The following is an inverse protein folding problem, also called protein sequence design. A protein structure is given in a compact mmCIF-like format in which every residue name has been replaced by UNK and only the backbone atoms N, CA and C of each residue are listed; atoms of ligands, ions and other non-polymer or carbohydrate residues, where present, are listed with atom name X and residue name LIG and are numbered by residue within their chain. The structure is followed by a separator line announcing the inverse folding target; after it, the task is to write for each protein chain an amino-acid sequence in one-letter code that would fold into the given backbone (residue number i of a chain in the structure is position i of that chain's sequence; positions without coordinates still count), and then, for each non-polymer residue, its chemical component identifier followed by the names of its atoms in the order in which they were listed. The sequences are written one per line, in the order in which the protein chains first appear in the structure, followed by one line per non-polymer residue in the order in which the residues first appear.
data_IF_028550415505
#
_entry.id   IF_028550415505
#
_cell.length_a   1.000
_cell.length_b   1.000
_cell.length_c   1.000
_cell.angle_alpha   90.00
_cell.angle_beta   90.00
_cell.angle_gamma   90.00
#
_symmetry.space_group_name_H-M   'P 1'
#
loop_
_entity.id
_entity.type
_entity.pdbx_description
1 polymer ?
#
# COMPACT_ATOMS: atom_id res chain seq x y z
N UNK A 1 -6.14 12.10 26.12
CA UNK A 1 -5.91 10.83 25.26
C UNK A 1 -4.14 10.74 24.92
N UNK A 2 -3.63 9.78 24.82
CA UNK A 2 -2.23 9.63 24.49
C UNK A 2 -2.09 10.15 22.70
N UNK A 3 -0.49 11.00 22.84
CA UNK A 3 -0.52 11.38 21.54
C UNK A 3 -0.61 10.34 20.18
N UNK A 4 -0.27 9.39 20.68
CA UNK A 4 0.43 7.97 19.76
C UNK A 4 -1.23 7.69 18.96
N UNK A 5 -2.33 7.68 20.05
CA UNK A 5 -4.07 7.33 19.65
C UNK A 5 -4.40 8.40 18.43
N UNK A 6 -3.85 10.17 18.74
CA UNK A 6 -4.02 10.87 18.19
C UNK A 6 -3.53 10.43 16.12
N UNK A 7 -2.00 10.52 16.65
CA UNK A 7 -1.34 10.00 15.56
C UNK A 7 -1.88 8.27 14.90
N UNK A 8 -2.15 7.30 15.05
CA UNK A 8 -2.74 6.26 14.60
C UNK A 8 -4.37 6.15 14.37
N UNK A 9 -4.96 7.59 14.23
CA UNK A 9 -5.86 7.65 13.23
C UNK A 9 -5.92 8.39 12.37
N UNK A 10 -4.60 9.02 12.08
CA UNK A 10 -3.90 9.70 10.89
C UNK A 10 -3.24 9.07 9.95
N UNK A 11 -2.67 7.38 10.75
CA UNK A 11 -2.44 6.59 9.95
C UNK A 11 -2.73 5.70 8.75
N UNK A 12 -2.50 6.01 7.61
CA UNK A 12 -3.28 4.96 6.90
C UNK A 12 -2.94 3.58 6.54
N UNK A 13 -3.86 2.33 6.79
CA UNK A 13 -3.52 1.43 7.29
C UNK A 13 -3.21 0.24 5.88
N UNK A 14 -2.20 -0.25 5.35
CA UNK A 14 -1.89 -0.64 3.92
C UNK A 14 -1.86 -2.21 3.94
N UNK A 15 -2.14 -3.10 2.75
CA UNK A 15 -1.59 -4.12 2.75
C UNK A 15 -0.86 -4.53 1.27
N UNK A 16 0.05 -5.20 1.02
CA UNK A 16 0.77 -4.75 0.10
C UNK A 16 0.75 -6.46 -0.86
N UNK A 17 0.22 -6.84 -2.26
CA UNK A 17 0.37 -8.34 -2.40
C UNK A 17 1.51 -8.14 -3.51
N UNK A 18 2.64 -8.75 -3.16
CA UNK A 18 4.35 -8.88 -4.36
C UNK A 18 3.70 -9.62 -5.17
N UNK A 19 2.94 -10.19 -6.18
CA UNK A 19 2.81 -10.95 -6.97
C UNK A 19 4.00 -11.00 -8.40
N UNK A 20 4.26 -12.27 -8.64
CA UNK A 20 5.26 -12.07 -9.50
C UNK A 20 4.65 -11.20 -10.84
N UNK A 21 3.70 -11.20 -11.28
CA UNK A 21 3.11 -10.48 -12.47
C UNK A 21 2.46 -9.42 -12.13
N UNK A 22 1.92 -9.32 -11.14
CA UNK A 22 1.32 -7.80 -10.53
C UNK A 22 1.44 -7.64 -9.14
N UNK A 23 1.74 -6.16 -8.73
CA UNK A 23 1.69 -5.75 -7.31
C UNK A 23 0.28 -4.79 -7.23
N UNK A 24 -0.34 -5.47 -6.30
CA UNK A 24 -1.40 -4.62 -5.89
C UNK A 24 -1.23 -4.07 -4.07
N UNK A 25 -1.86 -2.90 -4.15
CA UNK A 25 -2.35 -1.94 -2.86
C UNK A 25 -3.31 -2.22 -2.52
N UNK A 26 -3.87 -2.57 -1.81
CA UNK A 26 -5.17 -2.04 -0.60
C UNK A 26 -5.02 -1.21 0.46
N UNK A 27 -5.83 0.22 0.71
CA UNK A 27 -5.84 0.72 1.50
C UNK A 27 -7.60 0.11 2.62
N UNK A 28 -7.05 0.27 3.61
CA UNK A 28 -8.51 0.14 4.34
C UNK A 28 -9.51 1.24 4.18
N UNK A 29 -10.90 0.57 4.14
CA UNK A 29 -11.70 1.67 3.37
C UNK A 29 -11.92 2.12 1.70
N UNK A 30 -10.84 1.82 1.56
CA UNK A 30 -10.59 2.41 0.22
C UNK A 30 -10.85 1.19 -1.16
N UNK A 31 -10.29 0.17 -0.63
CA UNK A 31 -10.46 -1.02 -1.33
C UNK A 31 -8.67 -0.84 -1.88
N UNK A 32 -8.83 -1.28 -3.41
CA UNK A 32 -6.86 -1.98 -3.71
C UNK A 32 -7.15 -0.64 -4.82
N UNK A 33 -6.13 0.33 -4.36
CA UNK A 33 -5.57 1.78 -4.64
C UNK A 33 -4.65 1.69 -6.05
N UNK A 34 -4.13 0.18 -5.95
CA UNK A 34 -3.00 0.00 -7.09
C UNK A 34 -3.05 -1.18 -7.44
N UNK A 35 -3.15 -1.14 -9.05
CA UNK A 35 -3.04 -3.00 -9.42
C UNK A 35 -2.38 -2.49 -11.00
N UNK A 36 -0.73 -2.93 -10.30
CA UNK A 36 0.13 -2.59 -12.01
C UNK A 36 1.17 -4.07 -11.77
N UNK A 37 1.69 -3.85 -13.26
CA UNK A 37 2.74 -4.63 -13.22
C UNK A 37 3.44 -5.30 -12.66
N UNK A 38 4.18 -6.46 -11.83
CA UNK A 38 5.36 -5.67 -11.22
C UNK A 38 7.17 -6.64 -12.11
N UNK A 39 7.02 -4.98 -12.79
CA UNK A 39 7.95 -4.69 -13.52
C UNK A 39 9.02 -3.46 -13.18
N UNK A 40 10.05 -3.39 -13.41
CA UNK A 40 11.39 -2.45 -13.68
C UNK A 40 11.96 -2.06 -14.42
N UNK A 41 12.08 -1.07 -15.75
CA UNK A 41 12.87 -1.07 -16.61
C UNK A 41 14.19 -0.51 -15.89
N UNK A 42 15.42 -1.23 -16.63
CA UNK A 42 16.92 -1.40 -16.20
C UNK A 42 17.49 -0.61 -17.21
N UNK A 43 18.34 0.68 -17.03
CA UNK A 43 19.43 1.04 -18.17
C UNK A 43 20.60 1.08 -17.66
N UNK A 44 21.15 0.40 -18.50
CA UNK A 44 22.85 -0.10 -18.07
C UNK A 44 24.27 0.64 -19.32
#
# INVERSE_FOLDING_TARGET
MNLRSLFSMFSSDLAIDLGTANTLVYVKDKGIVVNEPSIVAINK
#
